data_IF_376425434783
#
_entry.id   IF_376425434783
#
_cell.length_a   1.000
_cell.length_b   1.000
_cell.length_c   1.000
_cell.angle_alpha   90.00
_cell.angle_beta   90.00
_cell.angle_gamma   90.00
#
_symmetry.space_group_name_H-M   'P 1'
#
loop_
_entity.id
_entity.type
_entity.pdbx_description
1 polymer ?
#
# COMPACT_ATOMS: atom_id res chain seq x y z
N UNK A 1 8.57 3.11 -8.38
CA UNK A 1 7.37 3.68 -7.38
C UNK A 1 6.22 2.85 -7.12
N UNK A 2 6.11 2.12 -7.83
CA UNK A 2 5.05 1.14 -8.07
C UNK A 2 5.40 0.15 -7.06
N UNK A 3 6.39 -0.74 -6.80
CA UNK A 3 6.61 -1.62 -5.74
C UNK A 3 6.55 -0.99 -4.31
N UNK A 4 6.94 0.48 -4.28
CA UNK A 4 6.90 1.10 -2.93
C UNK A 4 5.37 0.80 -2.57
N UNK A 5 4.65 1.55 -3.40
CA UNK A 5 3.05 1.65 -3.21
C UNK A 5 2.29 0.32 -2.85
N UNK A 6 2.83 -0.82 -3.70
CA UNK A 6 2.57 -2.35 -3.54
C UNK A 6 3.13 -2.87 -1.84
N UNK A 7 4.44 -3.03 -1.22
CA UNK A 7 4.75 -3.27 -0.10
C UNK A 7 3.99 -2.50 0.64
N UNK A 8 3.79 -1.05 0.62
CA UNK A 8 3.55 -0.18 1.75
C UNK A 8 1.54 -0.24 2.40
N UNK A 9 1.06 -0.19 0.79
CA UNK A 9 -0.31 -0.52 1.19
C UNK A 9 -1.02 -1.76 1.04
N UNK A 10 0.04 -3.37 1.38
CA UNK A 10 -0.21 -4.16 1.65
C UNK A 10 0.17 -4.11 3.17
N UNK A 11 1.40 -3.78 4.02
CA UNK A 11 1.46 -3.64 4.85
C UNK A 11 0.30 -3.09 5.95
N UNK A 12 -0.48 -1.93 5.54
CA UNK A 12 -1.71 -1.25 5.46
C UNK A 12 -3.00 -2.14 5.69
N UNK A 13 -3.02 -3.15 4.67
CA UNK A 13 -4.25 -4.26 4.76
C UNK A 13 -3.84 -5.43 5.69
N UNK A 14 -2.62 -5.87 6.22
CA UNK A 14 -2.09 -6.75 7.46
C UNK A 14 -2.67 -5.74 8.31
N UNK A 15 -2.61 -4.49 8.57
CA UNK A 15 -2.50 -3.79 9.92
C UNK A 15 -4.03 -3.42 10.13
N UNK A 16 -4.79 -4.37 9.51
CA UNK A 16 -6.97 -4.15 9.51
C UNK A 16 -7.69 -3.14 9.11
N UNK A 17 -6.57 -2.26 8.42
CA UNK A 17 -7.16 -1.25 8.08
C UNK A 17 -8.34 -1.06 7.03
N UNK A 18 -9.40 -0.03 7.59
CA UNK A 18 -10.65 0.16 6.59
C UNK A 18 -10.63 1.50 5.61
N UNK A 19 -9.50 2.22 5.84
CA UNK A 19 -9.45 3.21 5.28
C UNK A 19 -7.74 3.73 4.58
N UNK A 20 -7.62 3.37 3.48
CA UNK A 20 -6.52 3.58 3.02
C UNK A 20 -6.08 4.94 1.88
N UNK A 21 -5.55 5.51 2.48
CA UNK A 21 -5.04 6.86 1.53
C UNK A 21 -4.03 6.98 0.69
N UNK A 22 -3.45 7.34 -0.15
CA UNK A 22 -2.38 7.81 -1.22
C UNK A 22 -2.09 8.86 -2.02
N UNK A 23 -1.16 9.41 -1.51
CA UNK A 23 -0.44 10.62 -2.15
C UNK A 23 0.74 10.45 -2.81
N UNK A 24 0.76 10.74 -4.20
CA UNK A 24 1.88 10.60 -4.81
C UNK A 24 2.19 12.12 -5.43
N UNK A 25 3.57 12.44 -5.50
CA UNK A 25 4.18 13.72 -6.21
C UNK A 25 4.76 13.33 -7.48
N UNK A 26 5.07 14.13 -7.91
CA UNK A 26 6.28 14.05 -9.08
C UNK A 26 6.39 12.60 -9.75
N UNK A 27 5.06 11.76 -9.59
CA UNK A 27 5.06 10.54 -10.43
C UNK A 27 6.11 9.69 -9.46
N UNK A 28 6.00 9.91 -8.23
CA UNK A 28 6.33 8.76 -7.40
C UNK A 28 7.81 9.05 -6.73
N UNK A 29 8.54 10.55 -7.68
CA UNK A 29 9.94 10.52 -7.56
C UNK A 29 10.35 11.65 -6.14
N UNK A 30 9.06 12.25 -5.69
CA UNK A 30 9.73 13.26 -4.97
C UNK A 30 8.95 12.99 -3.68
N UNK A 31 7.52 12.52 -3.62
CA UNK A 31 6.79 11.75 -2.98
C UNK A 31 5.95 11.01 -2.81
N UNK A 32 6.06 9.50 -2.51
CA UNK A 32 4.92 8.34 -2.13
C UNK A 32 4.81 8.92 -0.30
N UNK A 33 2.84 8.55 -0.38
CA UNK A 33 2.48 8.84 0.99
C UNK A 33 1.78 7.81 0.91
N UNK A 34 1.36 7.08 2.47
CA UNK A 34 0.66 6.39 2.46
C UNK A 34 0.05 6.37 3.61
N UNK A 35 -1.21 6.72 4.17
CA UNK A 35 -1.57 6.47 5.49
C UNK A 35 -3.17 5.60 5.39
N UNK A 36 -2.54 5.18 6.62
CA UNK A 36 -4.00 4.13 6.86
C UNK A 36 -4.78 4.06 8.29
N UNK A 37 -5.67 3.60 9.10
CA UNK A 37 -6.32 3.80 10.07
C UNK A 37 -6.37 2.63 10.41
N UNK A 38 -5.17 1.36 10.50
CA UNK A 38 -5.34 0.39 10.98
C UNK A 38 -4.74 -0.05 12.68
N UNK A 39 -4.17 -0.56 13.17
CA UNK A 39 -3.79 -1.16 14.03
C UNK A 39 -2.78 -0.48 14.63
N UNK A 40 -2.00 0.16 13.74
CA UNK A 40 -1.00 1.33 14.19
C UNK A 40 0.20 0.56 14.73
N UNK A 41 1.44 1.10 15.53
CA UNK A 41 2.79 1.18 15.62
C UNK A 41 2.76 1.95 17.30
N UNK A 42 3.11 0.71 18.05
CA UNK A 42 3.75 1.84 19.80
C UNK A 42 5.00 2.37 19.72
N UNK A 43 6.11 3.13 20.55
CA UNK A 43 6.66 3.98 20.16
C UNK A 43 8.10 2.68 19.82
N UNK A 44 8.01 1.51 20.59
CA UNK A 44 8.53 0.21 20.50
C UNK A 44 8.84 -0.15 18.84
N UNK A 45 7.74 -0.76 18.55
CA UNK A 45 7.30 -1.37 17.22
C UNK A 45 7.96 -0.40 16.08
N UNK A 46 7.84 0.85 16.23
CA UNK A 46 7.89 1.66 15.23
C UNK A 46 9.47 1.72 15.59
N UNK A 47 10.25 1.73 16.42
CA UNK A 47 11.98 1.78 16.44
C UNK A 47 12.12 0.82 15.67
N UNK A 48 11.61 -0.64 15.49
CA UNK A 48 12.06 -1.88 14.84
C UNK A 48 12.07 -1.89 14.15
N UNK A 49 10.90 -1.10 13.30
CA UNK A 49 10.15 -1.76 12.12
C UNK A 49 10.72 -1.15 10.72
N UNK A 50 11.80 -0.85 11.38
CA UNK A 50 12.79 -0.54 9.96
C UNK A 50 14.19 -1.66 9.91
N UNK A 51 14.56 -2.21 10.93
CA UNK A 51 15.42 -3.13 11.15
C UNK A 51 15.27 -4.59 10.03
N UNK A 52 15.99 -4.60 9.79
CA UNK A 52 16.20 -6.16 8.92
C UNK A 52 15.56 -7.49 9.49
N UNK A 53 14.55 -8.23 9.13
CA UNK A 53 14.26 -9.31 9.76
C UNK A 53 13.46 -9.10 10.76
N UNK A 54 12.87 -7.70 11.39
CA UNK A 54 12.10 -7.73 12.11
C UNK A 54 10.44 -8.14 11.70
N UNK A 55 10.11 -8.36 12.19
CA UNK A 55 8.37 -9.18 11.64
C UNK A 55 7.55 -9.07 12.81
N UNK A 56 6.67 -8.81 13.27
CA UNK A 56 5.85 -9.39 14.42
C UNK A 56 4.56 -10.34 14.06
N UNK A 57 4.75 -10.83 12.47
CA UNK A 57 3.77 -11.77 12.01
C UNK A 57 4.35 -13.13 11.75
N UNK A 58 6.28 -13.20 11.92
CA UNK A 58 6.40 -15.25 12.45
C UNK A 58 7.27 -14.66 13.15
N UNK A 59 6.84 -15.79 14.50
CA UNK A 59 7.87 -16.17 15.70
C UNK A 59 8.13 -17.35 15.78
N UNK A 60 7.47 -18.36 14.75
CA UNK A 60 8.16 -19.80 14.84
C UNK A 60 7.83 -20.44 13.20
N UNK A 61 8.86 -21.39 13.18
CA UNK A 61 9.21 -21.78 11.41
C UNK A 61 7.53 -22.16 10.93
N UNK A 62 6.57 -22.59 12.20
CA UNK A 62 5.28 -23.84 11.66
C UNK A 62 4.38 -22.10 11.48
N UNK A 63 4.77 -20.94 11.42
CA UNK A 63 4.02 -20.22 11.19
C UNK A 63 3.77 -19.78 9.97
N UNK A 64 4.88 -20.17 9.12
CA UNK A 64 5.24 -20.21 7.59
C UNK A 64 4.42 -21.01 6.55
N UNK A 65 3.89 -21.94 7.46
CA UNK A 65 2.81 -22.76 6.94
C UNK A 65 1.19 -22.36 6.77
N UNK A 66 1.27 -21.18 7.85
CA UNK A 66 -0.30 -20.60 8.06
C UNK A 66 -0.33 -19.34 7.67
N UNK A 67 0.53 -18.66 7.29
CA UNK A 67 0.83 -17.33 6.70
C UNK A 67 -0.51 -17.22 5.88
N UNK A 68 -0.81 -15.78 6.79
CA UNK A 68 -2.44 -15.40 5.74
C UNK A 68 -2.24 -13.96 5.53
N UNK A 69 -1.04 -13.43 6.18
CA UNK A 69 0.01 -11.89 5.87
C UNK A 69 0.47 -12.19 4.81
N UNK A 70 0.51 -10.69 3.78
CA UNK A 70 1.17 -10.22 2.31
C UNK A 70 2.64 -10.22 2.75
N UNK A 71 2.73 -9.51 3.58
CA UNK A 71 4.02 -9.34 4.07
C UNK A 71 4.65 -9.77 5.33
N UNK A 72 5.74 -10.91 4.70
CA UNK A 72 6.20 -11.46 6.15
C UNK A 72 7.99 -11.17 6.24
N UNK A 73 8.57 -10.91 5.72
CA UNK A 73 10.13 -11.10 5.38
C UNK A 73 10.30 -9.96 6.21
N UNK A 74 9.59 -8.93 6.31
CA UNK A 74 9.91 -7.57 7.30
C UNK A 74 11.07 -6.71 7.23
N UNK A 75 11.15 -6.70 5.46
CA UNK A 75 12.28 -6.07 4.64
C UNK A 75 11.65 -4.80 3.98
N UNK A 76 10.62 -4.58 4.09
CA UNK A 76 9.99 -3.76 3.22
C UNK A 76 10.56 -2.06 3.16
N UNK A 77 10.19 -1.72 3.97
CA UNK A 77 10.74 -0.59 5.18
C UNK A 77 11.91 -0.42 5.29
N UNK A 78 13.08 -1.39 5.73
CA UNK A 78 14.30 -1.40 5.05
C UNK A 78 15.15 -1.33 4.18
N UNK A 79 14.30 -1.96 3.30
CA UNK A 79 14.68 -1.81 1.92
C UNK A 79 14.61 -0.58 1.37
N UNK A 80 13.27 0.27 1.47
CA UNK A 80 12.84 1.21 0.94
C UNK A 80 13.94 2.71 1.68
N UNK A 81 14.22 2.28 3.12
CA UNK A 81 15.24 3.24 3.47
C UNK A 81 16.32 3.56 3.24
N UNK A 82 16.80 2.43 2.39
CA UNK A 82 18.53 2.46 2.00
C UNK A 82 18.40 3.29 0.67
N UNK A 83 17.31 3.67 0.32
CA UNK A 83 16.73 4.32 -1.40
C UNK A 83 16.41 5.30 -0.93
N UNK A 84 15.80 5.66 0.17
CA UNK A 84 14.84 6.61 -0.26
C UNK A 84 14.51 7.85 1.58
N UNK A 85 14.47 9.05 1.66
CA UNK A 85 14.39 9.28 3.05
C UNK A 85 12.59 8.71 3.29
N UNK A 86 12.57 8.01 4.74
CA UNK A 86 11.44 7.76 5.20
C UNK A 86 11.19 8.44 6.23
N UNK A 87 9.47 8.91 6.52
CA UNK A 87 9.32 9.64 7.51
C UNK A 87 7.86 8.72 7.93
N UNK A 88 7.96 7.98 9.42
CA UNK A 88 6.90 7.13 9.46
C UNK A 88 6.19 7.91 10.71
N UNK A 89 4.89 7.85 10.65
CA UNK A 89 4.22 8.21 11.93
C UNK A 89 3.36 7.52 12.40
N UNK A 90 3.02 7.05 13.42
CA UNK A 90 1.67 5.83 13.97
C UNK A 90 1.19 5.74 15.20
N UNK A 91 0.22 5.34 15.84
CA UNK A 91 -0.33 5.32 17.37
C UNK A 91 -1.15 3.96 17.12
N UNK A 92 -1.30 3.50 18.03
CA UNK A 92 -1.94 2.57 18.50
C UNK A 92 -3.44 3.00 19.11
N UNK A 93 -3.65 3.77 19.40
CA UNK A 93 -4.41 3.92 20.74
C UNK A 93 -4.79 5.70 19.71
N UNK A 94 -6.05 6.30 20.12
CA UNK A 94 -7.35 7.00 20.15
C UNK A 94 -6.48 8.20 21.35
N UNK A 95 -5.36 8.25 21.64
CA UNK A 95 -5.30 9.56 22.80
C UNK A 95 -4.66 10.92 21.45
N UNK A 96 -4.80 10.90 20.42
CA UNK A 96 -4.65 11.97 19.78
C UNK A 96 -3.27 12.28 19.56
N UNK A 97 -1.60 11.28 19.98
CA UNK A 97 -0.69 11.71 19.97
C UNK A 97 -0.47 10.30 19.23
N UNK A 98 0.83 10.56 17.76
CA UNK A 98 1.47 9.53 17.22
C UNK A 98 2.73 9.80 17.29
N UNK A 99 3.48 8.82 17.46
CA UNK A 99 5.37 8.71 17.52
C UNK A 99 5.58 8.83 16.09
N UNK A 100 6.65 10.09 16.09
CA UNK A 100 6.89 9.96 14.60
C UNK A 100 8.50 9.49 14.65
N UNK A 101 9.35 9.19 13.59
CA UNK A 101 10.58 7.74 13.06
C UNK A 101 10.71 8.76 11.91
N UNK A 102 11.72 9.52 12.36
CA UNK A 102 12.49 9.65 10.69
C UNK A 102 13.74 9.10 10.19
N UNK A 103 13.97 8.94 9.06
CA UNK A 103 15.13 8.02 8.70
C UNK A 103 15.57 8.27 7.58
N UNK A 104 17.23 8.59 7.55
CA UNK A 104 17.45 8.83 6.11
C UNK A 104 19.16 8.07 6.22
N UNK A 105 19.52 7.13 5.26
CA UNK A 105 20.18 6.13 4.74
C UNK A 105 20.21 5.06 6.27
N UNK A 106 19.09 4.95 6.20
CA UNK A 106 19.36 3.83 7.32
C UNK A 106 19.30 3.85 8.41
N UNK A 107 19.73 5.17 9.29
CA UNK A 107 19.48 5.10 9.64
C UNK A 107 18.55 6.35 10.95
N UNK A 108 17.86 6.21 12.05
CA UNK A 108 17.29 7.27 12.72
C UNK A 108 17.74 8.09 12.46
N UNK A 109 17.34 9.49 12.05
CA UNK A 109 17.64 11.18 12.25
C UNK A 109 16.51 11.69 13.34
N UNK A 110 15.74 10.92 13.71
CA UNK A 110 14.52 11.84 14.59
C UNK A 110 13.79 11.00 15.32
N UNK A 111 13.64 11.55 16.26
CA UNK A 111 12.11 10.47 16.99
C UNK A 111 11.42 11.76 17.79
N UNK A 112 10.04 12.00 17.49
CA UNK A 112 9.42 12.88 17.63
C UNK A 112 7.68 12.80 18.05
N UNK A 113 6.72 13.72 18.49
CA UNK A 113 5.58 13.17 18.48
C UNK A 113 4.36 14.13 17.61
N UNK A 114 3.47 14.20 17.03
CA UNK A 114 2.83 14.55 16.38
C UNK A 114 1.45 14.61 16.95
N UNK A 115 0.49 15.69 17.09
CA UNK A 115 -1.22 14.98 16.96
C UNK A 115 -1.68 14.11 15.75
N UNK A 116 -2.63 13.31 16.20
CA UNK A 116 -2.97 12.54 15.02
C UNK A 116 -4.02 11.06 16.02
N UNK A 117 -4.96 10.58 15.02
CA UNK A 117 -5.35 9.38 15.43
C UNK A 117 -4.88 8.53 15.27
N UNK A 118 -5.27 7.11 15.77
CA UNK A 118 -4.93 5.68 15.60
C UNK A 118 -4.45 5.59 14.08
N UNK A 119 -3.24 4.49 13.40
CA UNK A 119 -3.28 4.33 12.59
C UNK A 119 -1.66 4.55 12.19
N UNK A 120 -1.37 4.41 11.06
CA UNK A 120 -0.15 4.45 10.34
C UNK A 120 0.39 5.34 8.84
N UNK A 121 1.38 6.01 9.28
CA UNK A 121 1.68 7.34 8.02
C UNK A 121 2.67 7.05 7.66
N UNK A 122 2.92 6.72 6.46
CA UNK A 122 4.65 6.37 5.91
C UNK A 122 4.61 7.16 5.15
N UNK A 123 5.62 8.50 5.02
CA UNK A 123 5.87 9.13 3.79
C UNK A 123 7.36 8.81 3.10
N UNK A 124 7.57 8.26 2.07
CA UNK A 124 8.55 8.08 1.33
C UNK A 124 9.00 9.17 0.24
N UNK A 125 10.46 9.59 0.46
CA UNK A 125 11.00 11.15 -0.26
C UNK A 125 11.87 10.56 -0.68
N UNK A 126 12.23 11.59 -2.44
CA UNK A 126 13.15 11.91 -2.95
C UNK A 126 13.71 10.42 -3.04
N UNK A 127 12.96 9.51 -3.85
CA UNK A 127 13.00 8.18 -3.94
C UNK A 127 14.33 7.83 -5.32
N UNK A 128 15.61 7.10 -4.61
CA UNK A 128 16.93 6.87 -5.40
C UNK A 128 17.59 8.00 -5.41
N UNK A 129 17.47 8.94 -4.45
CA UNK A 129 18.45 10.34 -4.06
C UNK A 129 19.86 9.73 -4.26
N UNK A 130 20.48 8.87 -3.78
CA UNK A 130 21.83 8.72 -3.01
C UNK A 130 22.01 7.11 -4.28
N UNK A 131 21.03 6.72 -5.74
CA UNK A 131 21.65 5.76 -6.79
C UNK A 131 21.04 6.69 -7.96
N UNK A 132 22.01 7.21 -8.04
CA UNK A 132 21.93 8.57 -9.14
C UNK A 132 21.62 7.46 -10.80
N UNK A 133 22.22 6.69 -11.09
CA UNK A 133 22.16 5.41 -12.33
C UNK A 133 20.56 4.70 -11.79
N UNK A 134 20.65 4.48 -10.90
CA UNK A 134 18.77 3.91 -10.84
C UNK A 134 17.60 5.01 -10.98
N UNK A 135 17.96 6.14 -10.60
CA UNK A 135 16.80 7.32 -10.68
C UNK A 135 17.24 7.86 -12.37
N UNK A 136 18.17 7.36 -13.14
CA UNK A 136 18.19 7.64 -14.49
C UNK A 136 17.21 6.20 -15.08
N UNK A 137 17.24 5.64 -14.47
CA UNK A 137 16.78 4.07 -15.50
C UNK A 137 14.81 4.42 -14.73
N UNK A 138 14.56 4.96 -14.19
CA UNK A 138 13.24 5.46 -14.12
C UNK A 138 12.58 5.47 -15.37
N UNK A 139 11.48 4.74 -15.87
CA UNK A 139 10.77 5.63 -17.15
C UNK A 139 9.91 7.17 -17.17
N UNK A 140 9.77 7.19 -18.47
CA UNK A 140 8.66 8.61 -18.63
C UNK A 140 8.12 8.55 -17.32
N UNK A 141 7.75 10.08 -16.87
CA UNK A 141 6.67 10.34 -16.01
C UNK A 141 5.18 9.50 -15.88
N UNK A 142 4.95 9.84 -17.32
CA UNK A 142 3.36 9.02 -17.79
C UNK A 142 3.52 7.35 -17.45
N UNK A 143 4.58 7.21 -17.72
CA UNK A 143 5.34 5.28 -17.21
C UNK A 143 5.22 5.27 -16.37
N UNK A 144 5.60 5.64 -15.65
CA UNK A 144 5.73 5.88 -13.76
C UNK A 144 4.43 5.68 -13.29
N UNK A 145 3.75 6.82 -13.92
CA UNK A 145 2.19 7.01 -13.45
C UNK A 145 1.56 5.68 -13.83
N UNK A 146 0.98 5.47 -14.72
CA UNK A 146 0.76 4.04 -15.57
C UNK A 146 0.71 2.96 -14.19
N UNK A 147 2.35 3.18 -14.32
CA UNK A 147 2.47 1.52 -13.06
C UNK A 147 2.25 1.53 -11.91
N UNK A 148 2.26 2.86 -11.65
CA UNK A 148 1.24 2.50 -9.66
C UNK A 148 -0.12 3.05 -10.05
N UNK A 149 -0.98 4.13 -11.04
CA UNK A 149 -2.23 3.49 -11.46
C UNK A 149 -2.74 1.82 -11.59
N UNK A 150 -1.90 0.88 -12.31
CA UNK A 150 -2.20 -0.19 -12.68
C UNK A 150 -1.78 -0.83 -10.98
N UNK A 151 -0.97 -0.43 -10.23
CA UNK A 151 -0.67 -1.19 -9.03
C UNK A 151 -1.76 -1.21 -7.96
N UNK A 152 -2.41 0.87 -8.06
CA UNK A 152 -3.16 0.75 -7.49
C UNK A 152 -4.95 0.08 -7.98
N UNK A 153 -5.24 -0.01 -8.81
CA UNK A 153 -5.81 -1.06 -9.72
C UNK A 153 -5.92 -2.07 -8.72
N UNK A 154 -4.84 -2.60 -9.03
CA UNK A 154 -5.07 -4.35 -8.37
C UNK A 154 -5.06 -4.61 -6.77
N UNK A 155 -4.57 -3.69 -5.86
CA UNK A 155 -5.20 -3.50 -4.41
C UNK A 155 -6.71 -3.73 -4.50
N UNK A 156 -7.19 -2.58 -4.86
CA UNK A 156 -8.00 -1.98 -4.75
C UNK A 156 -9.27 -3.36 -5.44
N UNK A 157 -8.89 -3.87 -6.38
CA UNK A 157 -9.29 -4.82 -7.04
C UNK A 157 -9.75 -6.36 -5.65
N UNK A 158 -8.55 -6.71 -5.53
CA UNK A 158 -7.92 -7.60 -4.36
C UNK A 158 -8.93 -7.40 -2.97
N UNK A 159 -9.48 -6.15 -2.82
CA UNK A 159 -9.92 -5.56 -1.13
C UNK A 159 -11.01 -4.60 -1.49
N UNK A 160 -12.31 -5.15 -2.42
CA UNK A 160 -13.28 -4.12 -2.11
C UNK A 160 -13.89 -3.80 -1.27
N UNK A 161 -13.58 -4.23 0.24
CA UNK A 161 -14.19 -3.99 1.15
C UNK A 161 -13.60 -3.16 1.88
N UNK A 162 -12.08 -2.80 1.26
CA UNK A 162 -11.66 -1.19 1.66
C UNK A 162 -12.21 0.16 1.02
N UNK A 163 -11.83 1.02 1.73
CA UNK A 163 -12.21 2.40 1.05
C UNK A 163 -10.98 2.79 0.49
N UNK A 164 -10.57 3.07 -0.50
CA UNK A 164 -9.47 3.63 -0.98
C UNK A 164 -9.32 5.42 -1.83
N UNK A 165 -8.46 6.28 -1.53
CA UNK A 165 -7.90 6.84 -2.46
C UNK A 165 -6.80 7.13 -3.19
N UNK A 166 -6.12 7.55 -4.32
CA UNK A 166 -5.31 8.30 -4.89
C UNK A 166 -5.66 9.41 -5.34
N UNK A 167 -4.59 10.03 -5.10
CA UNK A 167 -4.26 11.68 -5.24
C UNK A 167 -2.80 11.75 -6.01
N UNK A 168 -3.02 12.48 -6.75
CA UNK A 168 -1.04 12.92 -7.89
C UNK A 168 -0.99 14.32 -7.40
N UNK A 169 -0.64 15.07 -7.52
CA UNK A 169 0.00 16.51 -7.28
C UNK A 169 -1.11 16.81 -7.15
N UNK A 170 -2.12 16.88 -5.91
CA UNK A 170 -3.24 17.76 -5.25
C UNK A 170 -4.59 17.10 -5.97
N UNK A 171 -4.53 16.47 -7.22
CA UNK A 171 -5.90 16.11 -7.95
C UNK A 171 -5.90 14.92 -7.34
N UNK A 172 -7.56 13.92 -7.44
CA UNK A 172 -7.89 12.94 -6.98
C UNK A 172 -8.11 13.14 -8.36
N UNK A 173 -7.29 11.22 -8.51
CA UNK A 173 -7.37 10.21 -9.64
C UNK A 173 -8.70 8.97 -9.40
N UNK A 174 -8.93 8.49 -8.03
CA UNK A 174 -9.49 7.24 -7.81
C UNK A 174 -10.24 8.03 -6.12
N UNK A 175 -11.60 7.97 -6.12
CA UNK A 175 -11.94 8.04 -4.84
C UNK A 175 -13.25 6.48 -5.14
N UNK A 176 -12.65 5.46 -3.73
CA UNK A 176 -13.25 4.35 -4.19
C UNK A 176 -13.63 3.86 -2.73
N UNK A 177 -15.12 4.23 -1.82
CA UNK A 177 -16.01 3.45 -1.27
C UNK A 177 -15.66 2.17 -1.30
N UNK A 178 -15.42 1.34 0.45
CA UNK A 178 -15.79 -0.31 0.60
C UNK A 178 -17.22 -0.46 -0.60
N UNK A 179 -17.21 -0.98 -0.86
CA UNK A 179 -18.34 -2.12 -1.83
C UNK A 179 -17.95 -3.55 -2.26
N UNK A 180 -18.79 -4.26 -2.74
CA UNK A 180 -18.72 -5.40 -3.15
C UNK A 180 -18.00 -5.78 -4.25
N UNK A 181 -17.38 -6.37 -5.27
CA UNK A 181 -16.21 -6.45 -6.03
C UNK A 181 -17.13 -5.86 -7.32
N UNK A 182 -18.25 -6.38 -7.69
CA UNK A 182 -18.66 -6.00 -9.10
C UNK A 182 -18.55 -4.46 -8.87
N UNK A 183 -19.32 -3.70 -8.09
CA UNK A 183 -19.37 -2.15 -7.83
C UNK A 183 -17.96 -1.74 -7.83
N UNK A 184 -17.19 -2.46 -7.30
CA UNK A 184 -15.45 -2.17 -7.50
C UNK A 184 -15.16 -2.20 -8.89
N UNK A 185 -15.57 -2.94 -9.52
CA UNK A 185 -15.20 -3.40 -10.93
C UNK A 185 -15.63 -1.92 -12.16
N UNK A 186 -17.14 -1.72 -11.80
CA UNK A 186 -17.80 -0.92 -12.19
C UNK A 186 -17.41 0.87 -12.00
N UNK A 187 -16.33 0.87 -10.73
CA UNK A 187 -15.53 2.11 -10.44
C UNK A 187 -14.36 2.31 -11.18
N UNK A 188 -14.20 1.34 -10.90
CA UNK A 188 -12.59 1.80 -11.62
C UNK A 188 -12.58 1.17 -13.00
N UNK A 189 -13.58 0.70 -13.60
CA UNK A 189 -13.66 0.57 -15.12
C UNK A 189 -14.57 0.58 -16.10
N UNK A 190 -14.63 1.42 -17.49
CA UNK A 190 -15.80 2.19 -18.00
C UNK A 190 -17.17 1.77 -17.69
N UNK A 191 -17.94 2.20 -17.78
CA UNK A 191 -19.72 1.99 -17.57
C UNK A 191 -19.90 0.78 -18.60
N UNK A 192 -19.49 0.90 -19.76
CA UNK A 192 -19.84 -0.32 -20.72
C UNK A 192 -19.36 -1.70 -20.20
N UNK A 193 -18.61 -1.89 -19.80
CA UNK A 193 -18.08 -3.21 -18.93
C UNK A 193 -19.42 -3.98 -18.00
N UNK A 194 -20.12 -3.18 -17.87
CA UNK A 194 -21.53 -4.04 -16.79
C UNK A 194 -22.12 -4.80 -17.52
N UNK A 195 -22.36 -4.75 -19.00
CA UNK A 195 -23.10 -5.30 -19.77
C UNK A 195 -22.28 -6.89 -20.28
N UNK A 196 -20.75 -6.89 -19.91
CA UNK A 196 -19.85 -7.47 -20.30
C UNK A 196 -19.99 -8.58 -19.12
N UNK A 197 -19.64 -8.25 -17.77
CA UNK A 197 -19.89 -9.04 -16.61
C UNK A 197 -20.94 -10.12 -16.47
N UNK A 198 -19.98 -11.53 -16.25
CA UNK A 198 -20.67 -12.53 -16.20
C UNK A 198 -20.42 -13.34 -15.03
N UNK A 199 -21.29 -13.02 -13.80
CA UNK A 199 -21.10 -13.49 -13.00
C UNK A 199 -20.57 -15.29 -12.98
N UNK A 200 -20.01 -15.87 -12.56
CA UNK A 200 -19.38 -17.01 -12.09
C UNK A 200 -19.47 -17.39 -10.98
N UNK A 201 -19.49 -18.45 -10.31
CA UNK A 201 -20.03 -19.11 -8.85
C UNK A 201 -19.25 -20.56 -9.17
N UNK A 202 -18.09 -20.70 -8.91
CA UNK A 202 -17.86 -22.29 -8.79
C UNK A 202 -17.24 -22.76 -7.45
N UNK A 203 -17.65 -23.98 -7.03
CA UNK A 203 -16.66 -24.25 -6.04
C UNK A 203 -16.40 -26.11 -6.13
N UNK A 204 -15.17 -26.19 -6.18
CA UNK A 204 -15.01 -27.28 -6.43
C UNK A 204 -14.03 -27.70 -4.57
N UNK A 205 -13.65 -29.46 -4.48
CA UNK A 205 -13.57 -29.53 -3.42
C UNK A 205 -12.24 -29.45 -2.64
N UNK A 206 -11.28 -28.58 -3.39
CA UNK A 206 -9.90 -28.16 -3.23
C UNK A 206 -10.02 -26.10 -3.75
N UNK A 207 -10.74 -26.06 -4.56
CA UNK A 207 -10.95 -24.19 -4.61
C UNK A 207 -11.99 -23.60 -4.64
N UNK A 208 -12.45 -22.71 -3.67
CA UNK A 208 -13.35 -22.17 -4.25
C UNK A 208 -13.12 -20.61 -5.17
N UNK A 209 -14.19 -20.63 -5.98
CA UNK A 209 -13.53 -19.61 -7.39
C UNK A 209 -14.85 -18.78 -7.08
N UNK A 210 -14.99 -17.42 -7.04
CA UNK A 210 -15.92 -15.96 -7.60
C UNK A 210 -15.25 -15.40 -8.51
N UNK A 211 -15.56 -15.48 -9.91
CA UNK A 211 -15.02 -14.92 -11.01
C UNK A 211 -16.47 -13.97 -11.75
N UNK A 212 -15.57 -12.89 -12.31
CA UNK A 212 -16.14 -12.09 -13.42
C UNK A 212 -15.88 -12.29 -14.84
N UNK A 213 -16.13 -12.57 -15.92
CA UNK A 213 -15.67 -12.78 -16.62
C UNK A 213 -16.15 -11.84 -17.93
N UNK A 214 -15.36 -11.08 -18.93
CA UNK A 214 -16.04 -9.65 -19.89
C UNK A 214 -16.34 -11.26 -20.85
N UNK A 215 -17.67 -10.95 -21.48
CA UNK A 215 -18.01 -11.37 -22.91
C UNK A 215 -16.90 -10.73 -23.82
N UNK A 216 -16.14 -11.27 -25.01
CA UNK A 216 -15.29 -11.46 -25.55
C UNK A 216 -16.46 -11.56 -26.98
N UNK A 217 -16.74 -9.94 -27.29
CA UNK A 217 -17.34 -10.28 -28.89
C UNK A 217 -16.51 -10.52 -29.80
N UNK A 218 -16.48 -11.67 -30.36
CA UNK A 218 -15.70 -12.13 -31.95
C UNK A 218 -16.46 -11.05 -32.58
N UNK A 219 -14.85 -10.52 -33.63
CA UNK A 219 -15.16 -9.74 -34.24
C UNK A 219 -14.26 -10.31 -35.47
#
# INVERSE_FOLDING_TARGET
>A
PSSVIKELVENSVDANSKNINIVVKDFGKSLIEISDDGDGMNKIDLSLCFLKHTTSKIKKSSDLFSLTSKGFRGEAISSISSVANITISSSKNDHGIRNVLSIVDSKIIDQTEESGLKGTRISVRNLFYNIPARRKFLKSDNVELRHIMNEFVRQALCHPELSFTLKHNDKDLYILKNSGLKERILRLFTKNINKKLIPIDESTDTVSYTHLRAHETDR
#
